data_IF_153071880104
#
_entry.id   IF_153071880104
#
_cell.length_a   1.000
_cell.length_b   1.000
_cell.length_c   1.000
_cell.angle_alpha   90.00
_cell.angle_beta   90.00
_cell.angle_gamma   90.00
#
_symmetry.space_group_name_H-M   'P 1'
#
loop_
_entity.id
_entity.type
_entity.pdbx_description
1 polymer ?
#
# COMPACT_ATOMS: atom_id res chain seq x y z
N UNK A 1 -9.72 -20.71 -11.80
CA UNK A 1 -9.21 -21.02 -9.84
C UNK A 1 -9.59 -19.29 -9.14
N UNK A 2 -10.57 -19.95 -8.48
CA UNK A 2 -10.54 -19.05 -7.16
C UNK A 2 -9.21 -18.39 -6.66
N UNK A 3 -9.37 -16.74 -6.27
CA UNK A 3 -8.16 -16.30 -5.82
C UNK A 3 -8.02 -16.76 -4.93
N UNK A 4 -7.05 -16.70 -4.46
CA UNK A 4 -6.23 -16.72 -2.50
C UNK A 4 -6.47 -15.60 -2.24
N UNK A 5 -7.56 -14.94 -2.11
CA UNK A 5 -7.51 -13.19 -1.09
C UNK A 5 -6.75 -13.04 0.00
N UNK A 6 -6.48 -14.18 0.95
CA UNK A 6 -5.74 -13.87 2.13
C UNK A 6 -4.34 -13.68 2.17
N UNK A 7 -4.13 -14.59 0.36
CA UNK A 7 -2.87 -14.70 0.23
C UNK A 7 -2.53 -13.20 -0.03
N UNK A 8 -2.70 -12.55 -0.89
CA UNK A 8 -3.06 -11.49 -2.01
C UNK A 8 -2.88 -10.65 -0.92
N UNK A 9 -3.83 -10.66 -0.29
CA UNK A 9 -4.43 -9.28 1.11
C UNK A 9 -2.88 -9.04 1.82
N UNK A 10 -2.02 -10.09 2.10
CA UNK A 10 -0.94 -10.24 2.53
C UNK A 10 0.08 -9.38 2.27
N UNK A 11 0.61 -9.90 0.77
CA UNK A 11 1.77 -9.24 -0.26
C UNK A 11 1.15 -7.95 -0.36
N UNK A 12 0.07 -7.63 -0.46
CA UNK A 12 -0.41 -6.17 -0.54
C UNK A 12 -0.31 -5.43 0.57
N UNK A 13 -0.15 -5.76 1.51
CA UNK A 13 0.25 -5.48 3.46
C UNK A 13 1.70 -5.53 3.26
N UNK A 14 2.20 -6.16 2.49
CA UNK A 14 3.56 -6.16 2.30
C UNK A 14 4.46 -5.44 1.72
N UNK A 15 3.77 -4.87 0.50
CA UNK A 15 4.01 -3.95 -0.40
C UNK A 15 3.25 -3.05 0.30
N UNK A 16 2.90 -2.43 0.90
CA UNK A 16 2.70 -1.08 1.77
C UNK A 16 3.58 -0.70 2.81
N UNK A 17 3.83 -1.70 4.08
CA UNK A 17 5.03 -2.33 4.35
C UNK A 17 6.29 -1.52 3.86
N UNK A 18 6.45 -1.56 2.88
CA UNK A 18 7.75 -1.75 1.92
C UNK A 18 7.85 -0.19 1.88
N UNK A 19 6.92 0.19 0.78
CA UNK A 19 6.75 1.67 0.37
C UNK A 19 6.98 2.87 1.65
N UNK A 20 6.20 2.07 2.56
CA UNK A 20 6.24 3.47 4.00
C UNK A 20 7.46 3.67 4.37
N UNK A 21 8.47 1.80 4.36
CA UNK A 21 9.94 2.36 4.86
C UNK A 21 10.50 3.25 3.45
N UNK A 22 10.34 2.93 2.75
CA UNK A 22 11.57 3.44 1.66
C UNK A 22 10.79 4.97 1.61
N UNK A 23 9.65 5.31 1.74
CA UNK A 23 9.63 6.84 1.77
C UNK A 23 10.35 7.62 3.03
N UNK A 24 9.88 6.86 3.97
CA UNK A 24 10.73 7.44 5.28
C UNK A 24 12.56 7.28 5.10
N UNK A 25 13.21 6.51 4.57
CA UNK A 25 14.23 6.64 4.49
C UNK A 25 14.59 7.74 3.40
N UNK A 26 13.93 7.85 2.19
CA UNK A 26 13.78 8.60 1.21
C UNK A 26 13.89 10.22 1.99
N UNK A 27 13.06 10.20 2.42
CA UNK A 27 12.87 11.76 3.22
C UNK A 27 14.17 11.75 4.62
N UNK A 28 14.17 11.54 5.03
CA UNK A 28 15.51 11.18 6.20
C UNK A 28 17.04 11.40 4.79
N UNK A 29 16.90 10.98 3.59
CA UNK A 29 18.33 11.11 2.58
C UNK A 29 17.73 12.37 2.59
N UNK A 30 16.67 13.32 1.97
CA UNK A 30 16.84 14.86 1.68
C UNK A 30 17.18 15.68 2.50
N UNK A 31 16.81 15.33 3.67
CA UNK A 31 17.09 16.02 4.75
C UNK A 31 18.45 16.25 5.25
N UNK A 32 19.13 14.55 4.66
CA UNK A 32 20.75 14.62 5.17
C UNK A 32 21.16 15.61 4.03
N UNK A 33 20.76 15.09 2.67
CA UNK A 33 21.21 16.06 1.72
C UNK A 33 21.29 17.86 1.84
N UNK A 34 20.03 18.30 2.24
CA UNK A 34 20.09 19.75 2.82
C UNK A 34 20.80 19.98 3.48
N UNK A 35 20.99 19.34 4.52
CA UNK A 35 22.12 19.77 5.73
C UNK A 35 23.42 19.77 4.93
N UNK A 36 24.00 19.39 4.06
CA UNK A 36 24.84 19.10 3.58
C UNK A 36 25.08 19.61 2.53
N UNK A 37 24.10 21.02 2.18
CA UNK A 37 24.33 21.76 1.27
C UNK A 37 23.92 21.37 -0.37
N UNK A 38 23.76 19.77 -0.38
CA UNK A 38 23.70 19.05 -1.22
C UNK A 38 22.29 19.44 -2.36
N UNK A 39 22.19 18.97 -3.44
CA UNK A 39 20.75 19.66 -4.23
C UNK A 39 19.83 18.16 -4.10
N UNK A 40 19.00 18.57 -4.25
CA UNK A 40 17.76 17.40 -3.66
C UNK A 40 16.92 17.08 -4.94
N UNK A 41 16.81 17.86 -5.96
CA UNK A 41 15.97 17.72 -7.47
C UNK A 41 15.92 16.56 -6.96
N UNK A 42 16.71 15.69 -7.74
CA UNK A 42 16.17 14.08 -8.23
C UNK A 42 15.91 13.02 -6.76
N UNK A 43 16.58 13.44 -5.82
CA UNK A 43 16.05 12.74 -4.76
C UNK A 43 14.40 13.18 -4.54
N UNK A 44 14.13 14.10 -4.72
CA UNK A 44 12.73 15.04 -4.38
C UNK A 44 11.80 14.24 -5.82
N UNK A 45 12.62 14.01 -6.60
CA UNK A 45 11.62 13.43 -7.86
C UNK A 45 11.53 11.94 -7.60
N UNK A 46 12.36 11.43 -6.97
CA UNK A 46 12.11 9.90 -6.66
C UNK A 46 11.13 9.58 -5.43
N UNK A 47 11.37 10.72 -4.58
CA UNK A 47 10.07 10.81 -3.66
C UNK A 47 8.99 10.46 -3.91
N UNK A 48 8.52 11.52 -5.36
CA UNK A 48 7.23 11.71 -5.81
C UNK A 48 6.87 10.99 -6.79
N UNK A 49 7.21 9.90 -7.05
CA UNK A 49 7.11 8.63 -7.43
C UNK A 49 6.81 7.07 -6.86
N UNK A 50 7.78 7.40 -5.60
CA UNK A 50 7.67 6.37 -4.83
C UNK A 50 6.21 6.40 -3.77
N UNK A 51 5.86 8.05 -3.48
CA UNK A 51 4.93 8.21 -3.03
C UNK A 51 3.51 8.04 -3.61
N UNK A 52 3.17 8.18 -5.33
CA UNK A 52 2.66 7.76 -5.92
C UNK A 52 2.02 6.24 -6.57
N UNK A 53 3.50 4.86 -6.18
CA UNK A 53 3.44 4.15 -6.24
C UNK A 53 2.50 3.56 -4.83
N UNK A 54 3.15 4.04 -3.59
CA UNK A 54 2.58 4.17 -2.51
C UNK A 54 1.28 4.13 -2.23
N UNK A 55 0.63 4.97 -2.82
CA UNK A 55 -0.82 5.17 -3.10
C UNK A 55 -1.64 4.66 -3.48
N UNK A 56 -0.91 3.52 -4.99
CA UNK A 56 -1.38 2.36 -5.37
C UNK A 56 -1.28 1.06 -4.98
N UNK A 57 -0.40 1.19 -3.56
CA UNK A 57 -0.42 -0.09 -3.16
C UNK A 57 -1.47 0.01 -1.94
N UNK A 58 -1.64 1.30 -1.68
CA UNK A 58 -2.81 1.43 -0.51
C UNK A 58 -3.78 1.00 -0.84
N UNK A 59 -4.57 1.38 -2.37
CA UNK A 59 -5.71 1.27 -2.91
C UNK A 59 -5.87 -0.09 -3.39
N UNK A 60 -4.60 -0.64 -3.56
CA UNK A 60 -4.42 -2.28 -4.00
C UNK A 60 -5.12 -3.16 -2.60
N UNK A 61 -4.88 -2.42 -1.81
CA UNK A 61 -5.31 -3.44 -0.65
C UNK A 61 -6.43 -3.36 0.37
N UNK A 62 -6.37 -1.90 0.28
CA UNK A 62 -8.09 -1.47 0.41
C UNK A 62 -9.00 -2.24 -0.66
N UNK A 63 -9.12 -2.07 -1.66
CA UNK A 63 -9.57 -3.36 -2.58
C UNK A 63 -10.06 -4.85 -2.09
N UNK A 64 -8.89 -5.38 -1.87
CA UNK A 64 -8.50 -6.45 -1.54
C UNK A 64 -9.47 -6.97 -0.08
N UNK A 65 -9.00 -6.05 0.74
CA UNK A 65 -9.54 -6.25 2.16
C UNK A 65 -10.90 -6.41 2.38
N UNK A 66 -11.69 -5.00 1.13
CA UNK A 66 -13.06 -4.99 0.71
C UNK A 66 -14.03 -5.85 0.23
N UNK A 67 -13.08 -6.83 -0.75
CA UNK A 67 -13.46 -7.99 -1.13
C UNK A 67 -13.32 -9.17 -0.30
N UNK A 68 -12.29 -9.56 0.37
CA UNK A 68 -12.23 -10.27 1.76
C UNK A 68 -13.78 -10.06 2.26
N UNK A 69 -13.96 -9.05 3.09
CA UNK A 69 -14.77 -8.74 3.77
C UNK A 69 -16.14 -9.35 3.16
N UNK A 70 -16.45 -9.03 1.53
CA UNK A 70 -17.82 -9.11 1.37
C UNK A 70 -17.57 -10.78 1.19
N UNK A 71 -16.72 -11.63 0.97
CA UNK A 71 -16.42 -13.05 0.64
C UNK A 71 -16.79 -13.68 2.32
N UNK A 72 -16.38 -13.50 3.06
CA UNK A 72 -16.50 -13.51 4.61
C UNK A 72 -18.39 -13.50 5.19
N UNK A 73 -18.98 -12.89 4.51
CA UNK A 73 -20.43 -12.53 4.81
C UNK A 73 -20.96 -13.34 4.24
N UNK A 74 -21.81 -14.35 5.16
CA UNK A 74 -22.69 -15.80 4.63
C UNK A 74 -23.26 -14.91 3.74
N UNK A 75 -23.60 -15.74 2.57
CA UNK A 75 -24.52 -15.73 1.86
C UNK A 75 -26.03 -15.32 2.79
N UNK A 76 -26.58 -14.24 2.30
CA UNK A 76 -27.81 -13.58 2.66
C UNK A 76 -29.10 -14.48 2.17
N UNK A 77 -29.79 -15.83 2.82
CA UNK A 77 -30.72 -16.61 1.97
C UNK A 77 -32.18 -15.37 2.19
N UNK A 78 -32.73 -16.06 0.54
CA UNK A 78 -34.20 -15.37 0.54
C UNK A 78 -34.77 -16.09 1.79
N UNK A 79 -34.48 -17.01 2.25
CA UNK A 79 -35.52 -17.35 3.56
C UNK A 79 -35.73 -16.54 4.11
N UNK A 80 -34.94 -15.17 4.44
CA UNK A 80 -34.22 -14.87 5.89
C UNK A 80 -33.23 -15.45 6.46
N UNK A 81 -32.17 -14.86 7.00
CA UNK A 81 -31.01 -15.84 7.39
C UNK A 81 -31.55 -15.66 8.32
N UNK A 82 -31.58 -16.63 9.01
CA UNK A 82 -32.05 -17.14 11.15
C UNK A 82 -31.05 -16.65 11.55
#
# INVERSE_FOLDING_TARGET
>A
MPRDLPKLLALAEEHVARSEMFLRTQRELIQTLRRLGHETANANAVLLEYDGLHSRFIAARDRLREELERSDIPPQSPWGSA
#
